data_IF_395457938790
#
_entry.id   IF_395457938790
#
_cell.length_a   1.000
_cell.length_b   1.000
_cell.length_c   1.000
_cell.angle_alpha   90.00
_cell.angle_beta   90.00
_cell.angle_gamma   90.00
#
_symmetry.space_group_name_H-M   'P 1'
#
loop_
_entity.id
_entity.type
_entity.pdbx_description
1 polymer ?
#
# COMPACT_ATOMS: atom_id res chain seq x y z
N UNK A 1 -23.66 -0.52 -18.65
CA UNK A 1 -22.44 -1.16 -18.14
C UNK A 1 -21.86 -0.21 -16.97
N UNK A 2 -21.78 0.01 -15.94
CA UNK A 2 -21.62 1.64 -15.19
C UNK A 2 -19.99 1.00 -15.33
N UNK A 3 -19.57 1.98 -15.54
CA UNK A 3 -17.84 1.99 -15.64
C UNK A 3 -17.24 2.01 -13.82
N UNK A 4 -17.70 2.27 -13.14
CA UNK A 4 -17.20 2.66 -11.66
C UNK A 4 -18.34 2.64 -10.85
N UNK A 5 -17.80 2.07 -9.33
CA UNK A 5 -18.91 2.32 -8.99
C UNK A 5 -18.55 2.99 -7.50
N UNK A 6 -18.97 4.03 -7.18
CA UNK A 6 -18.95 4.94 -5.82
C UNK A 6 -19.44 4.24 -4.78
N UNK A 7 -18.10 4.26 -3.79
CA UNK A 7 -18.81 3.83 -2.29
C UNK A 7 -18.48 5.06 -1.54
N UNK A 8 -19.82 5.43 -0.94
CA UNK A 8 -19.84 6.41 -0.19
C UNK A 8 -19.34 5.65 1.91
N UNK A 9 -18.35 6.65 2.55
CA UNK A 9 -17.92 5.91 3.32
C UNK A 9 -18.08 7.40 4.39
N UNK A 10 -18.46 7.04 5.77
CA UNK A 10 -18.82 8.15 6.62
C UNK A 10 -17.53 8.63 7.00
N UNK A 11 -17.75 10.25 7.15
CA UNK A 11 -16.57 11.37 7.26
C UNK A 11 -15.81 11.00 8.78
N UNK A 12 -14.54 11.73 8.87
CA UNK A 12 -13.98 10.93 10.15
C UNK A 12 -13.72 9.75 10.03
N UNK A 13 -13.72 8.31 9.25
CA UNK A 13 -13.79 7.14 9.75
C UNK A 13 -12.53 6.58 8.76
N UNK A 14 -11.35 6.67 9.11
CA UNK A 14 -10.59 6.33 8.88
C UNK A 14 -9.76 4.94 8.59
N UNK A 15 -10.48 4.14 9.11
CA UNK A 15 -10.83 2.35 9.76
C UNK A 15 -11.50 1.71 8.75
N UNK A 16 -12.60 2.46 8.31
CA UNK A 16 -13.12 2.10 6.96
C UNK A 16 -12.91 2.32 5.76
N UNK A 17 -11.64 2.59 5.32
CA UNK A 17 -10.82 3.32 4.38
C UNK A 17 -10.09 2.33 3.88
N UNK A 18 -10.00 1.62 3.11
CA UNK A 18 -8.59 0.90 2.78
C UNK A 18 -7.09 1.50 2.26
N UNK A 19 -7.68 2.01 1.26
CA UNK A 19 -6.69 3.16 0.69
C UNK A 19 -5.99 3.84 2.44
N UNK A 20 -6.67 4.54 3.51
CA UNK A 20 -5.82 4.99 4.44
C UNK A 20 -5.22 4.17 5.15
N UNK A 21 -5.89 2.68 5.48
CA UNK A 21 -5.30 1.81 6.20
C UNK A 21 -4.06 1.25 5.68
N UNK A 22 -3.52 1.47 4.31
CA UNK A 22 -2.69 0.71 3.33
C UNK A 22 -1.42 2.35 3.62
N UNK A 23 -2.42 3.32 3.73
CA UNK A 23 -1.00 4.27 3.70
C UNK A 23 -0.39 4.44 5.24
N UNK A 24 -1.45 4.15 6.47
CA UNK A 24 -1.07 3.94 7.86
C UNK A 24 0.01 3.00 7.65
N UNK A 25 -0.12 1.70 7.58
CA UNK A 25 0.80 0.57 7.36
C UNK A 25 2.06 0.81 6.58
N UNK A 26 2.08 2.04 5.46
CA UNK A 26 3.11 2.32 4.87
C UNK A 26 4.15 2.97 5.91
N UNK A 27 3.41 3.94 6.89
CA UNK A 27 3.63 5.07 7.64
C UNK A 27 5.03 4.24 8.43
N UNK A 28 3.76 3.31 9.38
CA UNK A 28 4.41 2.99 10.64
C UNK A 28 5.70 1.69 9.90
N UNK A 29 5.97 1.17 8.78
CA UNK A 29 6.71 0.24 8.47
C UNK A 29 8.02 1.03 7.73
N UNK A 30 7.76 2.13 6.96
CA UNK A 30 9.03 3.01 6.12
C UNK A 30 9.27 4.46 7.01
N UNK A 31 8.04 5.11 6.52
CA UNK A 31 8.40 6.56 6.91
C UNK A 31 8.93 6.91 7.95
N UNK A 32 7.85 6.60 9.22
CA UNK A 32 7.83 7.01 11.00
C UNK A 32 8.84 5.96 11.68
N UNK A 33 9.84 5.01 11.19
CA UNK A 33 10.77 4.97 11.75
C UNK A 33 11.78 5.30 11.52
N UNK A 34 12.01 6.61 10.46
CA UNK A 34 13.45 7.57 10.23
C UNK A 34 14.67 7.03 9.58
N UNK A 35 14.62 5.69 9.09
CA UNK A 35 15.36 4.79 8.88
C UNK A 35 15.75 4.75 7.55
N UNK A 36 15.69 5.72 7.15
CA UNK A 36 16.08 5.91 5.55
C UNK A 36 16.86 7.44 5.65
N UNK A 37 18.12 7.14 5.13
CA UNK A 37 19.18 8.02 4.79
C UNK A 37 18.96 9.36 3.64
N UNK A 38 18.13 8.75 2.63
CA UNK A 38 18.18 9.46 1.58
C UNK A 38 17.00 9.13 1.11
N UNK A 39 16.27 9.73 0.17
CA UNK A 39 14.75 10.02 -0.89
C UNK A 39 15.11 8.48 -1.42
N UNK A 40 16.08 8.14 -1.91
CA UNK A 40 16.51 6.94 -2.95
C UNK A 40 16.10 6.20 -2.19
N UNK A 41 16.33 5.42 -0.94
CA UNK A 41 16.54 4.53 -0.19
C UNK A 41 14.95 4.45 0.52
N UNK A 42 14.27 5.60 0.29
CA UNK A 42 12.97 5.62 1.24
C UNK A 42 11.78 5.25 -0.18
N UNK A 43 12.03 5.55 -1.53
CA UNK A 43 11.23 5.10 -2.73
C UNK A 43 11.77 3.95 -2.74
N UNK A 44 13.11 2.78 -2.66
CA UNK A 44 13.21 1.89 -3.24
C UNK A 44 11.86 0.96 -1.98
N UNK A 45 12.18 1.53 -0.41
CA UNK A 45 11.57 0.85 0.32
C UNK A 45 9.84 0.79 0.17
N UNK A 46 9.20 1.90 -0.45
CA UNK A 46 7.90 2.07 -0.83
C UNK A 46 7.72 1.35 -2.24
N UNK A 47 8.26 1.16 -3.12
CA UNK A 47 8.27 0.46 -4.03
C UNK A 47 7.82 -1.22 -3.71
N UNK A 48 9.20 -1.60 -2.66
CA UNK A 48 9.23 -2.89 -2.15
C UNK A 48 7.85 -3.28 -1.49
N UNK A 49 7.08 -2.32 -0.67
CA UNK A 49 6.30 -2.51 -0.09
C UNK A 49 4.85 -2.48 -1.52
N UNK A 50 4.17 -1.47 -2.04
CA UNK A 50 3.59 -1.88 -2.53
C UNK A 50 3.66 -2.67 -3.74
N UNK A 51 4.64 -3.45 -3.61
CA UNK A 51 5.01 -4.48 -4.49
C UNK A 51 4.28 -5.65 -3.90
N UNK A 52 4.59 -5.66 -2.59
CA UNK A 52 3.96 -6.95 -1.34
C UNK A 52 2.73 -7.03 -1.32
N UNK A 53 2.01 -5.53 -1.01
CA UNK A 53 0.92 -5.47 -0.77
C UNK A 53 -0.50 -5.49 -2.04
N UNK A 54 0.49 -5.39 -3.27
CA UNK A 54 -0.54 -5.73 -4.29
C UNK A 54 -1.12 -6.95 -4.54
N UNK A 55 -2.59 -6.71 -4.68
CA UNK A 55 -3.40 -7.76 -4.85
C UNK A 55 -3.39 -8.86 -6.21
N UNK A 56 -2.67 -7.69 -7.23
CA UNK A 56 -2.97 -7.77 -8.93
C UNK A 56 -1.46 -8.49 -9.18
N UNK A 57 -1.65 -9.61 -9.74
CA UNK A 57 -0.44 -10.41 -10.04
C UNK A 57 0.19 -9.62 -11.35
N UNK A 58 1.08 -9.34 -10.96
CA UNK A 58 2.13 -7.64 -11.75
C UNK A 58 3.25 -8.02 -11.34
N UNK A 59 4.08 -8.64 -10.14
CA UNK A 59 4.97 -9.21 -10.10
C UNK A 59 5.45 -9.93 -9.21
N UNK A 60 6.08 -11.08 -10.11
CA UNK A 60 6.82 -12.25 -9.82
C UNK A 60 6.35 -13.36 -8.63
N UNK A 61 4.99 -13.39 -7.92
CA UNK A 61 4.36 -14.26 -7.88
C UNK A 61 3.72 -15.59 -7.79
N UNK A 62 4.09 -15.68 -9.29
CA UNK A 62 3.66 -17.49 -9.67
C UNK A 62 4.88 -18.47 -9.84
N UNK A 63 6.24 -17.61 -8.90
CA UNK A 63 6.85 -19.10 -8.41
C UNK A 63 6.95 -19.81 -7.23
N UNK A 64 5.71 -19.65 -6.07
CA UNK A 64 6.11 -20.56 -4.82
C UNK A 64 4.65 -20.78 -5.27
N UNK A 65 5.18 -21.93 -5.72
CA UNK A 65 3.76 -23.36 -5.51
C UNK A 65 3.91 -23.28 -4.31
N UNK A 66 2.43 -23.78 -3.92
CA UNK A 66 2.20 -24.83 -3.02
C UNK A 66 1.49 -26.39 -3.39
#
# INVERSE_FOLDING_TARGET
NPKFRVIYQPVYSPWVNHVERLWQALHETITGNHQCRSMWQLLKKVRHFMNTVSPFPGGNHGLVKM
#
